data_IF_423983433620
#
_entry.id   IF_423983433620
#
_cell.length_a   1.000
_cell.length_b   1.000
_cell.length_c   1.000
_cell.angle_alpha   90.00
_cell.angle_beta   90.00
_cell.angle_gamma   90.00
#
_symmetry.space_group_name_H-M   'P 1'
#
loop_
_entity.id
_entity.type
_entity.pdbx_description
1 polymer ?
#
# COMPACT_ATOMS: atom_id res chain seq x y z
N UNK A 1 7.28 24.34 2.80
CA UNK A 1 5.79 24.38 2.06
C UNK A 1 5.51 22.30 2.73
N UNK A 2 4.16 22.58 3.37
CA UNK A 2 3.73 21.22 3.88
C UNK A 2 2.62 20.55 2.79
N UNK A 3 3.25 19.97 2.63
CA UNK A 3 2.25 18.81 1.23
C UNK A 3 0.88 18.77 2.25
N UNK A 4 -0.31 18.78 1.01
CA UNK A 4 -1.30 19.00 1.10
C UNK A 4 -1.69 17.29 1.48
N UNK A 5 -2.20 16.62 2.97
CA UNK A 5 -2.55 14.64 2.58
C UNK A 5 -3.54 14.43 1.55
N UNK A 6 -4.43 16.17 1.16
CA UNK A 6 -5.60 15.53 0.26
C UNK A 6 -5.26 14.99 -0.63
N UNK A 7 -4.14 15.82 -1.47
CA UNK A 7 -3.59 15.98 -2.67
C UNK A 7 -3.00 14.66 -2.87
N UNK A 8 -2.38 14.15 -2.05
CA UNK A 8 -1.85 12.64 -2.23
C UNK A 8 -3.01 11.66 -2.19
N UNK A 9 -4.00 11.74 -1.34
CA UNK A 9 -5.10 10.54 -1.58
C UNK A 9 -5.85 10.97 -3.09
N UNK A 10 -6.14 12.42 -3.37
CA UNK A 10 -6.32 11.86 -4.70
C UNK A 10 -5.10 11.46 -5.89
N UNK A 11 -4.26 11.76 -6.01
CA UNK A 11 -2.99 11.00 -6.57
C UNK A 11 -2.91 9.41 -6.39
N UNK A 12 -3.37 8.92 -5.23
CA UNK A 12 -3.12 7.31 -4.98
C UNK A 12 -4.60 6.69 -5.44
N UNK A 13 -5.63 7.49 -5.62
CA UNK A 13 -6.88 6.60 -5.81
C UNK A 13 -6.39 7.34 -6.99
N UNK A 14 -5.93 7.99 -8.22
CA UNK A 14 -6.51 7.91 -9.50
C UNK A 14 -5.02 7.00 -10.20
N UNK A 15 -4.09 6.70 -8.96
CA UNK A 15 -3.01 5.11 -9.67
C UNK A 15 -3.50 4.39 -9.65
N UNK A 16 -4.45 4.10 -8.54
CA UNK A 16 -5.09 2.60 -8.16
C UNK A 16 -6.92 2.49 -8.56
N UNK A 17 -6.84 3.88 -9.54
CA UNK A 17 -8.10 3.50 -10.42
C UNK A 17 -9.07 3.73 -9.56
N UNK A 18 -8.93 3.94 -8.31
CA UNK A 18 -10.18 4.35 -7.63
C UNK A 18 -11.33 4.90 -7.99
N UNK A 19 -12.51 4.75 -7.88
CA UNK A 19 -13.32 6.17 -8.00
C UNK A 19 -12.84 7.37 -6.98
N UNK A 20 -12.96 8.61 -7.45
CA UNK A 20 -12.10 9.91 -6.59
C UNK A 20 -13.61 9.96 -5.33
N UNK A 21 -14.72 9.92 -5.97
CA UNK A 21 -16.04 9.97 -4.82
C UNK A 21 -15.82 8.91 -4.42
N UNK A 22 -15.77 7.72 -4.17
CA UNK A 22 -15.51 6.50 -2.92
C UNK A 22 -14.59 6.35 -2.05
N UNK A 23 -15.71 6.90 -0.53
CA UNK A 23 -14.74 6.99 0.45
C UNK A 23 -14.48 5.68 1.26
N UNK A 24 -15.01 4.06 0.34
CA UNK A 24 -15.26 3.34 0.66
C UNK A 24 -13.14 2.32 1.00
N UNK A 25 -12.48 3.19 0.64
CA UNK A 25 -10.75 2.80 0.90
C UNK A 25 -10.46 4.00 1.92
N UNK A 26 -10.59 4.94 2.22
CA UNK A 26 -10.49 6.28 2.53
C UNK A 26 -9.59 5.97 3.91
N UNK A 27 -9.99 5.43 4.76
CA UNK A 27 -9.30 5.37 6.12
C UNK A 27 -8.13 3.89 6.26
N UNK A 28 -8.44 3.09 5.19
CA UNK A 28 -7.21 2.52 5.00
C UNK A 28 -6.24 3.02 4.41
N UNK A 29 -5.98 3.69 2.87
CA UNK A 29 -5.26 4.87 2.57
C UNK A 29 -4.48 5.43 3.45
N UNK A 30 -5.01 5.87 3.74
CA UNK A 30 -4.79 7.49 5.24
C UNK A 30 -3.87 6.50 5.80
N UNK A 31 -4.21 5.18 6.09
CA UNK A 31 -3.50 4.29 7.65
C UNK A 31 -1.67 3.98 6.71
N UNK A 32 -2.04 3.58 5.44
CA UNK A 32 -0.54 3.86 4.41
C UNK A 32 -0.02 5.24 4.62
N UNK A 33 -0.87 6.00 4.32
CA UNK A 33 -0.04 7.18 3.64
C UNK A 33 0.69 7.76 5.09
N UNK A 34 0.21 7.68 6.30
CA UNK A 34 0.67 7.92 7.47
C UNK A 34 1.87 6.91 8.10
N UNK A 35 1.89 6.09 7.59
CA UNK A 35 3.17 5.13 7.98
C UNK A 35 4.17 5.19 6.99
N UNK A 36 3.76 5.60 5.47
CA UNK A 36 5.11 5.48 4.62
C UNK A 36 5.56 7.25 4.22
N UNK A 37 4.39 7.59 5.41
CA UNK A 37 5.76 9.69 5.60
C UNK A 37 6.45 9.39 6.86
N UNK A 38 5.91 8.53 8.01
CA UNK A 38 6.83 8.14 8.43
C UNK A 38 8.22 7.55 8.14
N UNK A 39 7.87 6.77 7.72
CA UNK A 39 9.44 5.81 6.97
C UNK A 39 9.88 6.28 6.44
N UNK A 40 9.37 7.53 5.04
CA UNK A 40 10.40 8.52 4.43
C UNK A 40 10.90 9.62 5.47
N UNK A 41 10.48 10.34 5.96
CA UNK A 41 11.00 11.15 7.48
C UNK A 41 12.34 10.53 7.98
N UNK A 42 12.08 9.39 8.71
CA UNK A 42 12.95 8.60 9.04
C UNK A 42 14.14 8.36 8.28
N UNK A 43 13.94 8.05 6.62
CA UNK A 43 15.34 8.07 6.04
C UNK A 43 15.50 8.88 5.57
N UNK A 44 15.06 10.40 5.06
CA UNK A 44 15.62 11.18 4.62
C UNK A 44 16.36 12.34 5.73
N UNK A 45 16.05 11.86 7.07
CA UNK A 45 16.14 12.44 8.01
C UNK A 45 15.78 14.56 8.48
N UNK A 46 14.73 13.93 7.51
CA UNK A 46 13.75 15.22 7.86
C UNK A 46 12.30 15.54 8.85
N UNK A 47 12.74 17.03 9.06
CA UNK A 47 11.44 16.94 9.82
C UNK A 47 9.37 17.53 8.76
N UNK A 48 9.94 17.42 7.35
CA UNK A 48 8.85 17.30 6.62
C UNK A 48 8.70 16.88 5.20
N UNK A 49 8.44 16.55 4.74
CA UNK A 49 8.71 15.54 2.95
C UNK A 49 8.37 17.13 2.44
N UNK A 50 9.60 16.96 1.05
CA UNK A 50 9.91 17.85 0.21
C UNK A 50 8.92 17.99 -0.37
N UNK A 51 8.51 18.73 -1.44
CA UNK A 51 7.07 18.86 -2.24
C UNK A 51 7.74 18.41 -3.98
N UNK A 52 8.70 18.11 -3.62
CA UNK A 52 9.19 17.05 -5.17
C UNK A 52 9.11 15.56 -4.86
N UNK A 53 8.71 15.24 -3.60
CA UNK A 53 8.67 14.11 -3.85
C UNK A 53 7.63 13.51 -3.00
N UNK A 54 6.19 14.19 -3.59
CA UNK A 54 4.80 13.95 -3.56
C UNK A 54 4.03 13.11 -4.17
N UNK A 55 4.84 12.73 -5.49
CA UNK A 55 3.99 12.03 -6.59
C UNK A 55 5.49 10.25 -6.35
N UNK A 56 6.43 10.81 -5.47
CA UNK A 56 7.05 9.26 -4.96
C UNK A 56 6.46 9.13 -3.73
N UNK A 57 5.84 9.55 -3.21
CA UNK A 57 4.97 9.37 -2.00
C UNK A 57 4.09 8.43 -2.36
N UNK A 58 2.94 9.38 -3.42
CA UNK A 58 2.00 8.60 -3.90
C UNK A 58 2.32 7.45 -4.84
N UNK A 59 3.40 6.96 -5.11
CA UNK A 59 4.02 5.96 -5.88
C UNK A 59 3.92 4.80 -4.87
N UNK A 60 4.76 5.31 -3.85
CA UNK A 60 5.16 3.83 -2.69
C UNK A 60 3.76 3.82 -2.25
N UNK A 61 3.03 4.51 -1.74
CA UNK A 61 1.46 4.34 -1.13
C UNK A 61 0.87 3.62 -1.64
N UNK A 62 0.43 3.64 -3.13
CA UNK A 62 -0.02 3.00 -4.36
C UNK A 62 0.65 1.40 -4.20
N UNK A 63 1.82 1.55 -4.42
CA UNK A 63 2.60 -0.03 -4.39
C UNK A 63 2.86 -0.74 -3.40
N UNK A 64 2.51 -0.39 -2.15
CA UNK A 64 2.63 -0.91 -0.86
C UNK A 64 1.05 -1.18 -0.78
N UNK A 65 0.09 -0.83 -1.03
CA UNK A 65 -1.61 -0.48 -1.04
C UNK A 65 -1.81 -2.51 -1.87
N UNK A 66 -0.78 -2.09 -2.92
CA UNK A 66 -1.38 -3.29 -4.54
C UNK A 66 -0.48 -4.30 -4.35
N UNK A 67 0.51 -4.56 -3.62
CA UNK A 67 0.98 -5.22 -3.15
C UNK A 67 0.25 -6.38 -2.16
N UNK A 68 0.16 -5.95 -1.12
CA UNK A 68 -0.53 -6.22 0.45
C UNK A 68 -2.12 -6.49 0.39
N UNK A 69 -2.57 -5.60 -0.15
CA UNK A 69 -4.44 -5.33 0.08
C UNK A 69 -4.93 -5.49 -1.87
N UNK A 70 -3.89 -5.55 -2.72
CA UNK A 70 -5.08 -6.37 -3.94
C UNK A 70 -5.82 -6.85 -3.58
N UNK A 71 -6.23 -8.05 -2.88
CA UNK A 71 -7.61 -8.85 -3.09
C UNK A 71 -8.80 -7.65 -2.27
N UNK A 72 -8.26 -7.14 -1.04
CA UNK A 72 -9.29 -5.87 -0.61
C UNK A 72 -9.89 -4.77 -1.81
N UNK A 73 -8.62 -4.60 -2.58
CA UNK A 73 -9.02 -3.08 -3.22
C UNK A 73 -9.79 -3.99 -4.49
N UNK A 74 -9.23 -4.91 -5.71
CA UNK A 74 -9.87 -5.55 -6.57
C UNK A 74 -10.33 -7.19 -5.76
N UNK A 75 -11.00 -6.97 -5.86
CA UNK A 75 -12.00 -8.14 -5.25
C UNK A 75 -12.26 -8.74 -6.51
N UNK A 76 -11.17 -9.63 -6.87
CA UNK A 76 -10.93 -10.95 -7.58
C UNK A 76 -12.60 -11.67 -7.58
N UNK A 77 -13.75 -11.28 -8.89
CA UNK A 77 -14.86 -12.85 -8.87
C UNK A 77 -14.42 -13.87 -9.01
N UNK A 78 -13.86 -14.44 -7.85
CA UNK A 78 -13.05 -15.51 -8.08
C UNK A 78 -14.67 -16.28 -8.29
N UNK A 79 -14.67 -17.20 -9.26
CA UNK A 79 -15.92 -17.72 -9.67
C UNK A 79 -15.68 -19.12 -8.79
N UNK A 80 -16.59 -18.89 -8.28
CA UNK A 80 -16.96 -19.79 -6.67
C UNK A 80 -17.00 -21.08 -7.44
N UNK A 81 -15.74 -21.72 -8.30
CA UNK A 81 -15.74 -22.81 -8.33
C UNK A 81 -14.92 -23.75 -7.22
N UNK A 82 -15.49 -23.18 -5.97
CA UNK A 82 -14.59 -24.23 -4.59
C UNK A 82 -14.40 -25.81 -5.20
N UNK A 83 -13.29 -26.27 -6.15
CA UNK A 83 -13.63 -27.46 -6.26
C UNK A 83 -13.24 -28.50 -5.50
N UNK A 84 -14.76 -28.85 -4.85
CA UNK A 84 -14.75 -30.17 -4.18
C UNK A 84 -14.48 -31.22 -4.67
N UNK A 85 -13.57 -31.34 -4.56
CA UNK A 85 -12.54 -33.37 -5.08
C UNK A 85 -13.28 -34.08 -4.32
N UNK A 86 -14.52 -34.62 -4.74
CA UNK A 86 -15.17 -36.08 -4.33
C UNK A 86 -14.41 -36.96 -4.63
N UNK A 87 -13.61 -37.96 -3.50
CA UNK A 87 -12.60 -39.30 -4.02
C UNK A 87 -13.50 -39.70 -2.93
N UNK A 88 -14.47 -40.85 -3.68
CA UNK A 88 -15.53 -41.31 -2.72
C UNK A 88 -16.20 -41.47 -1.61
N UNK A 89 -15.80 -41.30 -0.43
CA UNK A 89 -16.42 -41.12 0.88
C UNK A 89 -15.48 -39.96 1.41
N UNK A 90 -14.35 -39.44 0.69
CA UNK A 90 -13.77 -38.80 1.27
C UNK A 90 -13.89 -37.13 0.55
N UNK A 91 -13.84 -36.08 1.04
CA UNK A 91 -14.48 -34.73 0.62
C UNK A 91 -13.44 -34.33 1.02
N UNK A 92 -12.24 -33.62 0.47
CA UNK A 92 -11.15 -33.17 0.49
C UNK A 92 -11.94 -31.29 0.36
N UNK A 93 -11.59 -30.27 1.40
CA UNK A 93 -12.40 -29.26 0.94
C UNK A 93 -11.06 -27.97 1.48
N UNK A 94 -10.23 -27.18 0.12
CA UNK A 94 -9.34 -26.78 1.08
C UNK A 94 -9.45 -25.81 1.63
N UNK A 95 -8.66 -25.75 2.80
CA UNK A 95 -8.64 -25.03 4.10
C UNK A 95 -8.50 -23.70 3.80
N UNK A 96 -9.46 -22.51 3.79
CA UNK A 96 -9.19 -21.28 3.54
C UNK A 96 -8.43 -20.47 4.09
N UNK A 97 -7.57 -19.85 3.22
CA UNK A 97 -5.80 -19.13 4.00
C UNK A 97 -7.11 -17.94 5.26
N UNK A 98 -6.70 -18.18 6.48
CA UNK A 98 -7.10 -16.91 7.35
C UNK A 98 -6.58 -15.76 6.67
N UNK A 99 -7.48 -14.83 6.67
CA UNK A 99 -7.01 -13.19 5.44
C UNK A 99 -6.42 -12.87 7.01
N UNK A 100 -4.97 -12.07 6.92
CA UNK A 100 -4.10 -11.89 7.47
C UNK A 100 -4.54 -10.79 7.95
N UNK A 101 -4.52 -9.83 9.21
CA UNK A 101 -4.74 -8.68 9.62
C UNK A 101 -4.72 -7.65 8.36
N UNK A 102 -5.66 -6.80 8.26
CA UNK A 102 -5.22 -5.37 7.23
C UNK A 102 -4.18 -4.52 7.90
N UNK A 103 -3.00 -5.04 8.21
CA UNK A 103 -1.99 -3.78 8.67
C UNK A 103 -0.74 -3.68 8.21
N UNK A 104 -0.44 -2.96 7.94
CA UNK A 104 0.74 -2.78 6.59
C UNK A 104 1.98 -3.78 7.23
N UNK A 105 2.89 -4.51 6.39
CA UNK A 105 4.16 -5.40 6.60
C UNK A 105 4.81 -4.86 6.57
N UNK A 106 5.50 -4.45 7.54
CA UNK A 106 7.19 -3.97 7.69
C UNK A 106 7.75 -4.54 6.35
N UNK A 107 7.72 -6.02 6.04
CA UNK A 107 8.30 -6.24 5.08
C UNK A 107 8.13 -5.15 3.86
N UNK A 108 6.82 -5.15 2.81
CA UNK A 108 6.68 -4.59 1.82
C UNK A 108 6.93 -3.09 1.62
N UNK A 109 6.61 -2.37 3.57
CA UNK A 109 7.04 -1.23 3.39
C UNK A 109 8.25 -0.74 3.01
N UNK A 110 9.06 -1.66 3.69
CA UNK A 110 10.39 -1.60 3.42
C UNK A 110 11.30 -1.89 2.21
N UNK A 111 10.35 -3.09 1.32
CA UNK A 111 10.32 -3.70 -0.02
C UNK A 111 10.37 -1.98 -0.64
N UNK A 112 9.51 -1.46 -0.70
CA UNK A 112 9.11 -0.26 -1.40
C UNK A 112 9.67 0.90 -1.47
N UNK A 113 10.16 0.91 0.24
CA UNK A 113 11.31 1.94 0.54
C UNK A 113 12.64 2.00 -0.37
N UNK A 114 13.01 0.81 -0.54
CA UNK A 114 14.01 -0.12 -1.21
C UNK A 114 13.98 0.29 -2.76
N UNK A 115 13.06 -0.12 -3.24
CA UNK A 115 12.83 0.54 -4.72
C UNK A 115 12.73 1.84 -4.94
N UNK A 116 12.57 2.84 -4.38
CA UNK A 116 12.66 4.30 -4.22
C UNK A 116 13.86 5.33 -4.21
N UNK A 117 14.86 3.85 -3.35
CA UNK A 117 16.17 4.61 -2.98
C UNK A 117 16.77 5.84 -3.52
N UNK A 118 16.92 5.80 -4.79
CA UNK A 118 17.65 6.79 -5.47
C UNK A 118 16.78 8.26 -5.86
N UNK A 119 15.51 8.19 -5.53
CA UNK A 119 14.74 9.35 -5.30
C UNK A 119 14.69 10.07 -3.86
N UNK A 120 15.03 9.16 -3.12
CA UNK A 120 15.08 9.62 -2.05
C UNK A 120 16.40 10.10 -1.24
N UNK A 121 17.82 9.51 -2.15
CA UNK A 121 18.65 9.76 -1.68
C UNK A 121 19.29 11.18 -1.71
N UNK A 122 18.38 11.20 -3.07
CA UNK A 122 18.67 13.16 -3.41
C UNK A 122 18.33 14.23 -2.45
N UNK A 123 17.40 13.85 -1.30
CA UNK A 123 16.88 14.82 -0.03
C UNK A 123 17.65 14.24 1.18
N UNK A 124 18.25 13.35 0.95
CA UNK A 124 18.77 12.40 2.37
C UNK A 124 19.98 13.78 3.08
N UNK A 125 19.77 13.83 4.34
CA UNK A 125 20.80 14.77 5.21
C UNK A 125 21.49 13.53 5.83
N UNK A 126 22.41 13.69 5.51
CA UNK A 126 24.11 12.56 6.07
C UNK A 126 24.29 13.46 7.83
N UNK A 127 23.86 12.81 8.57
CA UNK A 127 24.24 13.50 9.98
C UNK A 127 25.66 12.74 10.17
N UNK A 128 26.49 13.38 10.22
CA UNK A 128 27.80 13.63 10.99
C UNK A 128 28.19 14.12 12.27
#
# INVERSE_FOLDING_TARGET
>A
MTINKDDILALVKMRLQLDPLGATHDQLINMYMDEIEQRILSYINHSSIPDRLRFTWAAMVAGALAAEQSAALFPTIESSGTFEISIGDTSIKPVKAVSAPLTPSIVVVNSVLFDYRAELNAFRKLRW
#
